data_IF_848354532015
#
_entry.id   IF_848354532015
#
_cell.length_a   1.000
_cell.length_b   1.000
_cell.length_c   1.000
_cell.angle_alpha   90.00
_cell.angle_beta   90.00
_cell.angle_gamma   90.00
#
_symmetry.space_group_name_H-M   'P 1'
#
loop_
_entity.id
_entity.type
_entity.pdbx_description
1 polymer ?
#
# COMPACT_ATOMS: atom_id res chain seq x y z
N UNK A 1 11.39 -25.90 11.58
CA UNK A 1 12.99 -26.32 11.68
C UNK A 1 12.95 -24.58 11.97
N UNK A 2 13.18 -24.29 13.13
CA UNK A 2 13.92 -22.92 13.52
C UNK A 2 16.09 -23.29 13.60
N UNK A 3 16.05 -23.01 12.71
CA UNK A 3 17.78 -22.21 12.78
C UNK A 3 18.04 -21.16 13.87
N UNK A 4 18.44 -21.64 15.69
CA UNK A 4 18.60 -21.05 16.25
C UNK A 4 19.76 -20.13 16.28
N UNK A 5 20.45 -19.40 14.95
CA UNK A 5 21.67 -18.77 15.16
C UNK A 5 21.12 -17.36 15.28
N UNK A 6 21.30 -16.88 16.61
CA UNK A 6 21.26 -15.36 17.15
C UNK A 6 22.94 -14.74 16.79
N UNK A 7 23.34 -14.48 15.28
CA UNK A 7 24.32 -13.56 14.93
C UNK A 7 24.03 -12.40 15.41
N UNK A 8 25.29 -11.40 16.32
CA UNK A 8 25.04 -10.57 17.26
C UNK A 8 25.19 -9.46 15.41
N UNK A 9 24.67 -8.22 15.48
CA UNK A 9 24.81 -7.74 14.53
C UNK A 9 26.06 -6.80 14.00
N UNK A 10 27.01 -7.13 14.55
CA UNK A 10 28.23 -6.36 14.35
C UNK A 10 29.29 -7.76 14.00
N UNK A 11 29.00 -8.55 14.28
CA UNK A 11 29.49 -9.89 13.39
C UNK A 11 28.95 -9.98 12.15
N UNK A 12 27.83 -10.10 11.54
CA UNK A 12 26.77 -9.85 10.49
C UNK A 12 27.73 -8.69 9.70
N UNK A 13 27.68 -7.57 10.36
CA UNK A 13 28.49 -6.05 9.68
C UNK A 13 30.42 -6.52 9.43
N UNK A 14 30.76 -6.98 9.91
CA UNK A 14 32.32 -7.24 9.62
C UNK A 14 32.42 -8.35 8.76
N UNK A 15 31.59 -8.91 8.53
CA UNK A 15 31.76 -9.99 7.43
C UNK A 15 31.19 -9.65 6.02
N UNK A 16 30.13 -8.61 5.91
CA UNK A 16 29.62 -7.96 5.19
C UNK A 16 30.80 -6.65 4.41
N UNK A 17 31.27 -6.39 5.39
CA UNK A 17 32.44 -5.31 4.83
C UNK A 17 34.19 -6.39 4.28
N UNK A 18 34.34 -7.36 4.85
CA UNK A 18 35.05 -7.98 4.49
C UNK A 18 35.24 -8.99 3.00
N UNK A 19 33.67 -8.92 2.78
CA UNK A 19 33.59 -9.33 1.17
C UNK A 19 33.98 -8.75 0.09
N UNK A 20 35.77 -8.91 -0.43
CA UNK A 20 35.65 -8.34 -1.38
C UNK A 20 34.74 -8.42 -3.15
N UNK A 21 34.25 -9.04 -2.53
CA UNK A 21 33.50 -9.38 -4.19
C UNK A 21 32.14 -8.18 -4.13
N UNK A 22 31.75 -7.75 -2.88
CA UNK A 22 31.15 -6.81 -1.64
C UNK A 22 31.27 -5.29 -2.64
N UNK A 23 32.73 -5.17 -3.58
CA UNK A 23 33.35 -4.17 -4.06
C UNK A 23 32.39 -3.77 -4.52
N UNK A 24 31.87 -2.06 -4.66
CA UNK A 24 31.11 -1.42 -5.25
C UNK A 24 30.04 -2.04 -6.03
N UNK A 25 29.04 -3.32 -5.46
CA UNK A 25 27.47 -3.26 -5.79
C UNK A 25 27.13 -1.20 -5.97
N UNK A 26 27.29 -0.93 -7.42
CA UNK A 26 26.81 -0.20 -7.85
C UNK A 26 25.64 0.04 -7.44
N UNK A 27 24.87 0.35 -6.36
CA UNK A 27 23.68 0.60 -6.26
C UNK A 27 23.06 1.73 -7.48
N UNK A 28 23.39 1.48 -8.63
CA UNK A 28 22.24 2.27 -9.53
C UNK A 28 21.79 2.81 -8.54
N UNK A 29 21.69 4.48 -8.52
CA UNK A 29 21.07 4.97 -6.98
C UNK A 29 19.91 4.61 -7.26
N UNK A 30 18.84 4.32 -6.09
CA UNK A 30 18.22 3.26 -6.37
C UNK A 30 17.23 4.45 -6.50
N UNK A 31 15.73 4.34 -7.19
CA UNK A 31 15.57 5.68 -7.78
C UNK A 31 14.74 6.11 -5.99
N UNK A 32 14.65 7.50 -6.26
CA UNK A 32 14.62 8.10 -4.95
C UNK A 32 12.72 7.15 -4.87
N UNK A 33 12.38 7.08 -3.44
CA UNK A 33 11.06 6.73 -3.31
C UNK A 33 9.89 7.43 -3.91
N UNK A 34 10.58 8.71 -3.90
CA UNK A 34 9.51 9.56 -4.01
C UNK A 34 9.34 10.10 -5.62
N UNK A 35 10.47 9.45 -5.97
CA UNK A 35 10.20 9.71 -7.62
C UNK A 35 9.60 8.69 -8.73
N UNK A 36 10.05 7.21 -7.47
CA UNK A 36 9.02 6.05 -7.84
C UNK A 36 7.86 6.40 -7.30
N UNK A 37 7.56 6.51 -6.54
CA UNK A 37 5.86 7.01 -6.67
C UNK A 37 5.02 8.24 -7.63
N UNK A 38 5.71 8.43 -7.79
CA UNK A 38 5.65 9.92 -8.50
C UNK A 38 5.84 9.56 -10.04
N UNK A 39 6.47 8.93 -10.42
CA UNK A 39 5.78 7.81 -11.97
C UNK A 39 5.06 7.18 -11.67
N UNK A 40 4.69 6.76 -10.49
CA UNK A 40 3.80 5.09 -10.77
C UNK A 40 2.53 5.41 -9.84
N UNK A 41 2.27 6.77 -9.33
CA UNK A 41 0.98 7.35 -8.92
C UNK A 41 -0.41 7.15 -9.46
N UNK A 42 0.32 7.21 -11.18
CA UNK A 42 -1.33 7.61 -11.81
C UNK A 42 -2.33 5.55 -11.91
N UNK A 43 -1.08 5.36 -11.54
CA UNK A 43 -1.44 3.81 -11.60
C UNK A 43 -1.64 2.71 -10.18
N UNK A 44 -0.79 3.76 -8.99
CA UNK A 44 -1.81 3.38 -7.66
C UNK A 44 -3.04 4.05 -6.93
N UNK A 45 -3.64 2.72 -6.07
CA UNK A 45 -4.62 2.98 -5.46
C UNK A 45 -3.94 3.10 -4.21
N UNK A 46 -4.31 4.05 -3.37
CA UNK A 46 -4.55 4.00 -2.30
C UNK A 46 -5.73 3.63 -0.89
N UNK A 47 -6.09 2.72 -0.47
CA UNK A 47 -7.30 1.90 0.36
C UNK A 47 -6.79 1.97 1.96
N UNK A 48 -7.55 2.50 2.51
CA UNK A 48 -7.58 3.23 3.91
C UNK A 48 -8.78 2.69 5.09
N UNK A 49 -8.94 2.12 6.05
CA UNK A 49 -9.79 2.23 6.65
C UNK A 49 -9.93 3.58 7.99
N UNK A 50 -11.00 4.13 8.21
CA UNK A 50 -11.08 4.82 9.38
C UNK A 50 -12.40 4.72 9.90
N UNK A 51 -12.78 5.29 11.45
CA UNK A 51 -13.64 5.06 12.02
C UNK A 51 -14.17 6.15 12.63
N UNK A 52 -15.91 6.13 12.24
CA UNK A 52 -16.56 7.59 12.50
C UNK A 52 -16.97 7.41 13.52
N UNK A 53 -16.91 8.01 14.67
CA UNK A 53 -18.39 7.97 15.54
C UNK A 53 -19.35 9.57 15.09
N UNK A 54 -20.55 8.21 14.94
CA UNK A 54 -21.89 9.32 14.80
C UNK A 54 -22.27 9.83 15.71
N UNK A 55 -23.32 10.87 15.46
CA UNK A 55 -23.84 11.61 16.66
C UNK A 55 -25.12 10.62 17.85
N UNK A 56 -25.10 9.10 17.04
CA UNK A 56 -25.75 8.49 18.38
C UNK A 56 -24.52 7.61 19.04
N UNK A 57 -23.64 7.85 18.95
CA UNK A 57 -22.63 7.02 19.97
C UNK A 57 -22.41 5.80 19.15
N UNK A 58 -22.74 5.71 18.02
CA UNK A 58 -22.23 4.51 17.29
C UNK A 58 -20.97 4.63 16.18
N UNK A 59 -20.18 3.36 16.29
CA UNK A 59 -18.99 3.43 15.93
C UNK A 59 -19.22 2.66 14.25
N UNK A 60 -19.23 3.60 13.50
CA UNK A 60 -19.21 3.35 11.91
C UNK A 60 -17.78 2.78 10.90
N UNK A 61 -17.42 2.24 10.39
CA UNK A 61 -16.39 1.84 9.99
C UNK A 61 -16.29 1.95 8.14
N UNK A 62 -15.70 2.60 8.16
CA UNK A 62 -15.52 3.57 6.27
C UNK A 62 -14.37 2.98 5.57
N UNK A 63 -14.85 2.44 4.79
CA UNK A 63 -13.39 1.87 3.65
C UNK A 63 -13.35 3.12 2.45
N UNK A 64 -11.89 3.37 2.19
CA UNK A 64 -11.94 4.70 1.32
C UNK A 64 -10.96 3.82 0.21
N UNK A 65 -10.96 4.14 -0.93
CA UNK A 65 -10.38 3.85 -1.87
C UNK A 65 -9.86 5.28 -2.79
N UNK A 66 -8.94 5.53 -3.02
CA UNK A 66 -8.35 6.75 -3.61
C UNK A 66 -7.02 6.83 -4.79
N UNK A 67 -7.26 7.50 -6.15
CA UNK A 67 -6.34 7.12 -6.74
C UNK A 67 -5.13 8.41 -6.40
N UNK A 68 -3.96 7.81 -6.41
CA UNK A 68 -2.71 8.26 -5.83
C UNK A 68 -2.36 9.85 -6.43
N UNK A 69 -2.23 9.03 -7.80
CA UNK A 69 -1.85 10.61 -8.90
C UNK A 69 -2.85 11.71 -8.99
N UNK A 70 -4.55 10.86 -8.96
CA UNK A 70 -5.03 12.87 -9.29
C UNK A 70 -5.63 12.70 -7.40
N UNK A 71 -5.41 12.09 -6.55
CA UNK A 71 -5.96 12.32 -5.27
C UNK A 71 -7.51 12.72 -5.24
N UNK A 72 -7.86 11.80 -6.16
CA UNK A 72 -9.37 11.52 -6.63
C UNK A 72 -10.16 10.21 -5.77
N UNK A 73 -11.46 10.35 -5.01
CA UNK A 73 -11.84 9.38 -4.37
C UNK A 73 -12.47 8.61 -5.39
N UNK A 74 -12.48 7.11 -5.35
CA UNK A 74 -12.96 6.22 -6.82
C UNK A 74 -14.61 5.84 -6.17
N UNK A 75 -14.53 5.25 -4.67
CA UNK A 75 -14.82 4.32 -4.16
C UNK A 75 -15.10 4.57 -2.80
N UNK A 76 -15.53 5.06 -2.08
CA UNK A 76 -16.06 4.60 -0.22
C UNK A 76 -17.40 3.77 -0.11
N UNK A 77 -17.11 3.19 1.10
CA UNK A 77 -18.21 2.11 1.78
C UNK A 77 -18.41 2.60 3.03
N UNK A 78 -19.43 2.13 3.75
CA UNK A 78 -19.78 2.68 4.91
C UNK A 78 -20.23 1.56 5.90
N UNK A 79 -19.81 0.70 6.85
CA UNK A 79 -20.19 -0.45 7.42
C UNK A 79 -19.90 -0.36 8.98
N UNK A 80 -21.50 -0.70 9.55
CA UNK A 80 -21.32 -0.92 11.22
C UNK A 80 -20.89 -2.37 11.54
N UNK A 81 -20.52 -3.21 10.07
CA UNK A 81 -19.72 -4.31 11.08
C UNK A 81 -18.66 -4.70 10.52
N UNK A 82 -17.37 -4.76 10.63
CA UNK A 82 -16.22 -5.48 10.13
C UNK A 82 -16.10 -7.12 9.94
N UNK A 83 -16.72 -6.95 8.79
CA UNK A 83 -16.56 -8.55 7.98
C UNK A 83 -15.35 -8.54 7.16
N UNK A 84 -14.31 -9.15 6.80
CA UNK A 84 -12.94 -9.49 6.65
C UNK A 84 -13.66 -9.28 4.72
N UNK A 85 -14.78 -10.28 4.62
CA UNK A 85 -15.53 -11.09 3.95
C UNK A 85 -16.43 -9.88 3.23
N UNK A 86 -16.65 -8.87 3.48
CA UNK A 86 -17.72 -7.92 3.08
C UNK A 86 -16.27 -6.53 2.39
N UNK A 87 -15.66 -6.47 3.10
CA UNK A 87 -14.17 -5.42 2.67
C UNK A 87 -13.95 -6.01 1.35
N UNK A 88 -13.41 -7.54 0.85
CA UNK A 88 -13.14 -8.00 -0.17
C UNK A 88 -14.51 -8.00 -1.42
N UNK A 89 -15.54 -8.11 -0.97
CA UNK A 89 -16.49 -7.95 -1.78
C UNK A 89 -16.46 -5.93 -2.21
N UNK A 90 -16.26 -5.20 -1.48
CA UNK A 90 -16.10 -3.54 -1.51
C UNK A 90 -14.82 -3.80 -2.26
N UNK A 91 -13.76 -4.34 -2.18
CA UNK A 91 -12.87 -3.96 -3.14
C UNK A 91 -12.92 -4.61 -4.31
N UNK A 92 -13.52 -6.03 -4.56
CA UNK A 92 -13.86 -6.12 -6.23
C UNK A 92 -14.80 -4.91 -6.85
N UNK A 93 -15.78 -4.37 -6.21
CA UNK A 93 -17.04 -3.64 -6.72
C UNK A 93 -16.38 -2.27 -6.99
N UNK A 94 -15.11 -1.75 -6.14
CA UNK A 94 -14.62 -0.30 -6.07
C UNK A 94 -13.22 -0.46 -7.59
N UNK A 95 -12.77 -1.50 -7.57
CA UNK A 95 -11.77 -1.65 -8.69
C UNK A 95 -12.73 -1.73 -9.82
N UNK A 96 -13.85 -2.44 -10.02
CA UNK A 96 -14.49 -2.83 -11.68
C UNK A 96 -15.11 -0.98 -12.13
N UNK A 97 -15.34 -0.95 -11.00
CA UNK A 97 -16.27 0.74 -10.91
C UNK A 97 -15.36 1.30 -11.31
N UNK A 98 -14.09 1.55 -10.47
CA UNK A 98 -12.97 2.16 -11.11
C UNK A 98 -12.31 2.01 -12.72
N UNK A 99 -12.43 1.06 -13.29
CA UNK A 99 -11.95 0.28 -14.56
C UNK A 99 -13.08 0.90 -15.24
N UNK A 100 -14.63 0.98 -15.04
CA UNK A 100 -15.60 1.75 -16.47
C UNK A 100 -15.37 3.24 -16.14
N UNK A 101 -14.65 3.52 -14.67
CA UNK A 101 -15.17 5.22 -15.24
C UNK A 101 -13.61 6.04 -15.56
N UNK A 102 -12.44 5.37 -16.03
CA UNK A 102 -11.32 5.76 -16.26
C UNK A 102 -11.57 5.53 -17.84
N UNK A 103 -12.43 4.54 -17.95
CA UNK A 103 -12.04 4.26 -19.96
C UNK A 103 -13.16 4.79 -20.59
N UNK A 104 -14.44 5.40 -19.20
CA UNK A 104 -15.68 6.11 -19.81
C UNK A 104 -14.81 7.91 -19.76
N UNK A 105 -13.97 8.49 -18.67
CA UNK A 105 -13.31 9.41 -18.98
C UNK A 105 -12.06 9.66 -20.11
N UNK A 106 -11.99 8.74 -21.13
CA UNK A 106 -10.92 8.29 -21.93
C UNK A 106 -11.30 8.43 -23.32
N UNK A 107 -12.78 8.69 -23.22
CA UNK A 107 -13.23 8.85 -24.72
C UNK A 107 -13.80 10.51 -24.98
#
# INVERSE_FOLDING_TARGET
MNFGIQGSPRTVQKYLLEDPNCGRRQTVPSQHWTTFVRNHAKAMLACDFFVSVTVRFRFVYVFLIMAVGTRRLIHFDITSHRKATWTFQQFREGIDNSLTTVNTIAF
#
